data_IF_362785936333
#
_entry.id   IF_362785936333
#
_cell.length_a   1.000
_cell.length_b   1.000
_cell.length_c   1.000
_cell.angle_alpha   90.00
_cell.angle_beta   90.00
_cell.angle_gamma   90.00
#
_symmetry.space_group_name_H-M   'P 1'
#
loop_
_entity.id
_entity.type
_entity.pdbx_description
1 polymer ?
#
# COMPACT_ATOMS: atom_id res chain seq x y z
N UNK A 1 1.56 -2.09 12.48
CA UNK A 1 2.35 -2.92 12.93
C UNK A 1 3.74 -3.07 12.84
N UNK A 2 4.47 -3.42 13.90
CA UNK A 2 5.73 -2.90 13.86
C UNK A 2 6.88 -4.02 12.96
N UNK A 3 7.81 -3.85 12.22
CA UNK A 3 8.65 -4.42 11.35
C UNK A 3 8.85 -5.53 11.80
N UNK A 4 9.60 -5.69 12.84
CA UNK A 4 9.92 -6.78 13.51
C UNK A 4 8.74 -8.01 13.23
N UNK A 5 7.47 -7.83 13.88
CA UNK A 5 6.17 -8.75 14.08
C UNK A 5 5.97 -8.93 12.45
N UNK A 6 5.71 -8.28 11.36
CA UNK A 6 6.24 -8.61 9.78
C UNK A 6 7.07 -9.84 9.92
N UNK A 7 8.46 -9.70 10.12
CA UNK A 7 9.82 -10.30 9.79
C UNK A 7 9.22 -11.82 10.78
N UNK A 8 8.84 -12.15 12.20
CA UNK A 8 8.79 -12.96 12.47
C UNK A 8 7.62 -13.98 12.03
N UNK A 9 6.24 -13.27 11.53
CA UNK A 9 4.81 -13.89 10.81
C UNK A 9 5.70 -14.84 9.92
N UNK A 10 6.67 -14.03 8.85
CA UNK A 10 7.08 -14.79 7.43
C UNK A 10 7.78 -15.86 7.98
N UNK A 11 8.90 -15.82 9.10
CA UNK A 11 9.37 -16.75 9.41
C UNK A 11 8.78 -18.08 9.88
N UNK A 12 7.64 -17.71 10.48
CA UNK A 12 6.43 -18.73 11.01
C UNK A 12 5.82 -19.66 9.67
N UNK A 13 5.57 -18.53 9.06
CA UNK A 13 4.63 -19.27 7.68
C UNK A 13 5.40 -20.06 6.83
N UNK A 14 6.78 -19.19 6.90
CA UNK A 14 8.03 -20.65 6.10
C UNK A 14 7.80 -21.90 6.62
N UNK A 15 8.26 -21.65 8.04
CA UNK A 15 8.28 -23.23 8.69
C UNK A 15 7.52 -24.12 9.17
N UNK A 16 5.67 -23.33 9.07
CA UNK A 16 4.72 -23.80 8.81
C UNK A 16 4.67 -24.36 7.30
N UNK A 17 4.94 -23.91 6.04
CA UNK A 17 4.45 -24.64 4.91
C UNK A 17 5.77 -26.05 4.72
N UNK A 18 6.82 -25.80 5.62
CA UNK A 18 7.73 -27.07 5.22
C UNK A 18 6.72 -27.99 5.88
N UNK A 19 6.13 -27.99 7.07
CA UNK A 19 5.43 -29.12 7.57
C UNK A 19 4.50 -29.57 7.45
N UNK A 20 3.52 -28.64 6.83
CA UNK A 20 2.32 -29.08 6.07
C UNK A 20 1.79 -29.99 5.20
N UNK A 21 1.12 -31.24 5.26
CA UNK A 21 0.66 -32.24 3.94
C UNK A 21 0.24 -31.88 2.93
N UNK A 22 -0.55 -30.66 2.91
CA UNK A 22 -1.74 -30.71 1.50
C UNK A 22 -0.54 -29.25 0.76
N UNK A 23 -0.40 -29.68 -0.43
CA UNK A 23 0.94 -28.95 -1.09
C UNK A 23 0.21 -27.17 -2.04
N UNK A 24 -1.18 -27.42 -1.89
CA UNK A 24 -1.73 -26.44 -2.63
C UNK A 24 -1.48 -24.86 -1.32
N UNK A 25 -1.72 -25.72 -0.31
CA UNK A 25 -1.84 -24.90 1.55
C UNK A 25 -0.76 -24.52 1.53
N UNK A 26 0.46 -25.64 1.47
CA UNK A 26 2.20 -25.07 1.60
C UNK A 26 2.63 -23.76 0.66
N UNK A 27 2.35 -23.83 -0.85
CA UNK A 27 2.17 -22.89 -1.67
C UNK A 27 1.70 -22.20 -1.37
N UNK A 28 0.68 -21.64 -0.68
CA UNK A 28 0.01 -20.06 -0.42
C UNK A 28 0.65 -19.59 0.77
N UNK A 29 1.00 -20.51 1.53
CA UNK A 29 1.94 -19.79 2.99
C UNK A 29 3.14 -19.42 2.62
N UNK A 30 3.68 -20.32 1.20
CA UNK A 30 5.08 -19.46 1.12
C UNK A 30 5.02 -18.57 0.14
N UNK A 31 3.98 -18.14 -0.86
CA UNK A 31 3.73 -16.77 -1.43
C UNK A 31 3.56 -16.08 -0.44
N UNK A 32 2.54 -15.81 0.49
CA UNK A 32 2.66 -14.86 1.41
C UNK A 32 3.91 -14.46 2.08
N UNK A 33 4.46 -15.37 2.68
CA UNK A 33 5.67 -15.73 2.98
C UNK A 33 7.14 -14.51 2.33
N UNK A 34 6.98 -15.08 1.15
CA UNK A 34 7.84 -14.03 -0.23
C UNK A 34 7.24 -12.66 -0.03
N UNK A 35 5.92 -12.41 -0.39
CA UNK A 35 5.51 -11.50 -0.13
C UNK A 35 5.66 -10.57 0.99
N UNK A 36 5.96 -11.19 2.19
CA UNK A 36 6.33 -10.09 3.38
C UNK A 36 7.56 -10.20 2.98
N UNK A 37 8.17 -10.71 2.80
CA UNK A 37 9.62 -10.77 3.08
C UNK A 37 10.10 -9.24 1.94
N UNK A 38 9.82 -9.38 0.58
CA UNK A 38 9.76 -8.21 -0.24
C UNK A 38 8.80 -6.98 -0.05
N UNK A 39 8.13 -6.86 0.80
CA UNK A 39 7.33 -5.73 1.36
C UNK A 39 8.48 -5.72 2.29
N UNK A 40 9.33 -5.93 2.84
CA UNK A 40 10.06 -4.94 4.18
C UNK A 40 11.38 -4.81 3.87
N UNK A 41 11.44 -5.15 2.44
CA UNK A 41 13.09 -4.79 1.53
C UNK A 41 12.26 -3.35 1.26
N UNK A 42 10.94 -3.44 0.60
CA UNK A 42 10.64 -1.81 -0.07
C UNK A 42 10.30 -0.92 1.13
N UNK A 43 9.54 -1.35 2.74
CA UNK A 43 9.71 -0.63 3.44
C UNK A 43 10.82 -0.31 3.83
N UNK A 44 12.20 -0.72 4.11
CA UNK A 44 13.19 -0.04 4.69
C UNK A 44 13.91 0.85 3.92
N UNK A 45 13.47 0.71 2.17
CA UNK A 45 14.15 1.31 1.27
C UNK A 45 13.62 2.99 1.42
N UNK A 46 12.18 2.59 1.95
CA UNK A 46 10.72 4.12 2.19
C UNK A 46 10.91 4.51 3.65
N UNK A 47 11.66 4.32 4.38
CA UNK A 47 11.51 4.90 6.11
C UNK A 47 11.95 5.62 6.14
N UNK A 48 13.28 6.34 5.43
CA UNK A 48 13.71 7.28 5.70
C UNK A 48 13.82 8.27 4.74
N UNK A 49 12.40 8.04 4.02
CA UNK A 49 12.20 9.17 2.55
C UNK A 49 10.53 9.19 2.88
N UNK A 50 9.87 8.56 3.99
CA UNK A 50 8.43 8.49 3.90
C UNK A 50 7.59 9.99 3.78
N UNK A 51 8.24 10.91 4.52
CA UNK A 51 8.30 12.13 4.01
C UNK A 51 8.80 13.11 3.41
N UNK A 52 9.58 12.78 2.90
CA UNK A 52 10.90 13.42 2.22
C UNK A 52 10.64 14.86 1.14
N UNK A 53 9.37 14.54 0.17
CA UNK A 53 8.81 14.87 -0.43
C UNK A 53 8.43 16.40 -0.39
N UNK A 54 7.95 16.32 1.20
CA UNK A 54 7.41 17.50 1.51
C UNK A 54 8.39 18.70 1.66
N UNK A 55 9.74 18.13 1.78
CA UNK A 55 10.73 19.10 1.93
C UNK A 55 11.39 19.89 0.88
N UNK A 56 11.08 18.77 0.15
CA UNK A 56 11.59 18.78 -1.74
C UNK A 56 10.68 19.90 -2.52
N UNK A 57 9.75 19.95 -1.84
CA UNK A 57 8.35 20.87 -2.63
C UNK A 57 8.72 22.18 -1.98
N UNK A 58 8.99 23.23 -2.82
CA UNK A 58 8.93 24.35 -2.50
C UNK A 58 7.40 24.90 -2.40
N UNK A 59 6.96 25.88 -1.04
CA UNK A 59 5.60 26.21 -0.39
C UNK A 59 4.82 25.97 -1.89
N UNK A 60 3.47 25.34 -1.97
CA UNK A 60 2.21 25.46 -2.74
C UNK A 60 1.42 24.61 -2.55
N UNK A 61 2.48 23.31 -3.21
CA UNK A 61 0.71 22.38 -2.84
C UNK A 61 1.15 21.43 -2.33
N UNK A 62 0.95 20.95 -0.58
CA UNK A 62 1.40 20.28 0.10
C UNK A 62 0.25 18.88 0.25
N UNK A 63 0.60 17.21 -0.36
CA UNK A 63 -0.44 16.44 -0.26
C UNK A 63 -0.24 15.63 -1.61
N UNK A 64 -1.27 14.91 -1.53
CA UNK A 64 -0.78 13.69 -3.36
C UNK A 64 -1.93 14.89 -4.69
N UNK A 65 -2.24 16.16 -4.19
CA UNK A 65 -2.68 17.32 -5.11
C UNK A 65 -1.34 17.78 -6.31
N UNK A 66 -1.42 17.53 -6.99
CA UNK A 66 -0.29 18.16 -7.95
C UNK A 66 -0.33 17.80 -9.24
N UNK A 67 0.99 18.56 -10.26
CA UNK A 67 1.28 18.42 -11.32
C UNK A 67 1.36 16.83 -11.88
N UNK A 68 0.61 15.81 -12.59
CA UNK A 68 1.23 14.81 -12.71
C UNK A 68 2.29 15.07 -13.76
N UNK A 69 3.19 13.63 -12.93
CA UNK A 69 4.46 13.06 -13.51
C UNK A 69 5.31 14.06 -12.54
N UNK A 70 5.21 15.29 -11.76
CA UNK A 70 5.90 16.12 -11.06
C UNK A 70 5.79 15.56 -9.58
N UNK A 71 6.72 16.45 -9.11
CA UNK A 71 7.40 16.29 -7.60
C UNK A 71 5.91 16.24 -6.32
N UNK A 72 5.75 14.78 -5.84
CA UNK A 72 4.98 14.14 -4.81
C UNK A 72 5.25 13.21 -4.37
N UNK A 73 4.43 12.44 -3.12
CA UNK A 73 4.74 11.71 -2.67
C UNK A 73 4.87 10.37 -3.58
N UNK A 74 4.23 9.78 -4.65
CA UNK A 74 4.41 8.62 -5.22
C UNK A 74 5.51 8.96 -6.66
N UNK A 75 6.01 9.70 -6.90
CA UNK A 75 6.86 10.30 -7.73
C UNK A 75 8.29 9.61 -6.91
N UNK A 76 8.47 10.15 -5.58
CA UNK A 76 9.56 9.90 -4.74
C UNK A 76 9.69 8.20 -4.59
N UNK A 77 8.31 7.77 -3.67
CA UNK A 77 8.17 6.34 -3.51
C UNK A 77 8.76 5.71 -4.59
N UNK A 78 8.34 6.03 -6.26
CA UNK A 78 8.90 5.55 -7.15
C UNK A 78 10.09 4.97 -7.22
N UNK A 79 10.78 6.24 -6.95
CA UNK A 79 12.34 5.96 -7.40
C UNK A 79 13.43 5.55 -6.27
N UNK A 80 12.39 4.87 -5.16
CA UNK A 80 13.00 4.38 -3.93
C UNK A 80 13.29 2.30 -3.71
N UNK A 81 11.52 2.48 -4.45
CA UNK A 81 11.30 1.09 -4.56
C UNK A 81 12.15 0.37 -5.79
N UNK A 82 12.73 -0.80 -5.64
CA UNK A 82 13.35 -1.54 -6.65
C UNK A 82 12.09 -2.83 -7.21
N UNK A 83 11.16 -3.43 -6.61
CA UNK A 83 10.15 -4.60 -6.49
C UNK A 83 9.29 -3.50 -7.95
N UNK A 84 9.02 -4.31 -9.17
CA UNK A 84 8.43 -3.73 -9.99
C UNK A 84 7.22 -3.65 -10.13
N UNK A 85 5.68 -4.05 -8.99
CA UNK A 85 5.03 -3.99 -8.73
C UNK A 85 4.61 -2.63 -8.26
N UNK A 86 4.72 -2.80 -6.57
CA UNK A 86 4.56 -1.31 -6.31
C UNK A 86 5.23 -0.20 -6.66
N UNK A 87 6.46 -0.50 -7.82
CA UNK A 87 7.14 0.79 -8.69
C UNK A 87 6.20 1.31 -9.23
N UNK A 88 5.61 0.67 -10.29
CA UNK A 88 4.89 0.48 -11.46
C UNK A 88 3.41 1.39 -11.09
N UNK A 89 2.81 0.66 -9.80
CA UNK A 89 1.67 1.58 -9.13
C UNK A 89 1.99 3.12 -8.80
N UNK A 90 3.12 3.14 -8.03
CA UNK A 90 3.78 4.40 -7.81
C UNK A 90 3.81 5.42 -9.10
N UNK A 91 4.39 5.03 -10.14
CA UNK A 91 4.28 5.61 -11.74
C UNK A 91 3.24 5.73 -12.15
N UNK A 92 2.29 4.90 -12.06
CA UNK A 92 0.81 5.39 -12.58
C UNK A 92 0.15 6.38 -11.64
N UNK A 93 0.22 6.68 -10.33
CA UNK A 93 -0.50 7.42 -9.08
C UNK A 93 0.47 8.80 -9.48
N UNK A 94 1.66 8.54 -9.87
CA UNK A 94 2.59 10.18 -9.95
C UNK A 94 1.86 10.78 -11.80
N UNK A 95 1.05 9.33 -12.31
CA UNK A 95 0.67 10.11 -13.56
C UNK A 95 -0.64 10.14 -13.29
N UNK A 96 -1.13 10.47 -12.33
CA UNK A 96 -2.55 10.47 -12.24
C UNK A 96 -3.05 9.22 -13.08
N UNK A 97 -2.92 8.27 -13.14
CA UNK A 97 -3.64 7.12 -13.83
C UNK A 97 -4.41 6.04 -12.89
N UNK A 98 -5.23 5.23 -13.18
CA UNK A 98 -5.67 4.33 -12.63
C UNK A 98 -4.97 3.33 -12.12
N UNK A 99 -5.42 2.95 -10.91
CA UNK A 99 -4.75 1.40 -10.14
C UNK A 99 -5.43 0.32 -10.92
N UNK A 100 -6.42 0.59 -11.68
CA UNK A 100 -7.41 -0.67 -12.18
C UNK A 100 -6.28 -1.26 -13.68
N UNK A 101 -5.85 -0.14 -13.97
CA UNK A 101 -4.70 -0.60 -15.20
C UNK A 101 -3.92 -1.80 -15.08
N UNK A 102 -2.92 -1.45 -13.73
CA UNK A 102 -1.88 -2.63 -13.32
C UNK A 102 -2.83 -3.70 -12.56
N UNK A 103 -3.92 -3.59 -11.79
CA UNK A 103 -4.77 -4.81 -11.47
C UNK A 103 -5.28 -5.67 -12.36
N UNK A 104 -5.40 -5.04 -13.92
CA UNK A 104 -5.79 -6.12 -14.85
C UNK A 104 -4.75 -6.65 -15.32
N UNK A 105 -3.80 -6.09 -15.39
CA UNK A 105 -2.52 -6.32 -15.91
C UNK A 105 -1.56 -7.63 -15.16
N UNK A 106 -1.66 -7.27 -13.51
CA UNK A 106 -1.18 -8.65 -12.83
C UNK A 106 -2.70 -9.24 -12.11
N UNK A 107 -3.67 -9.67 -12.68
CA UNK A 107 -4.77 -9.96 -12.40
C UNK A 107 -4.50 -11.77 -11.81
N UNK A 108 -3.58 -12.20 -12.92
CA UNK A 108 -3.40 -13.78 -12.95
C UNK A 108 -1.59 -14.00 -12.28
N UNK A 109 -1.02 -12.78 -12.54
CA UNK A 109 0.11 -12.88 -10.95
C UNK A 109 0.04 -13.72 -9.59
N UNK A 110 1.05 -13.74 -9.42
CA UNK A 110 1.06 -14.70 -7.36
C UNK A 110 0.74 -14.06 -7.08
N UNK A 111 0.41 -14.81 -6.04
CA UNK A 111 -0.10 -13.86 -4.01
C UNK A 111 0.75 -12.94 -4.00
N UNK A 112 2.32 -13.53 -3.87
CA UNK A 112 3.55 -12.82 -3.55
C UNK A 112 3.51 -11.51 -3.69
N UNK A 113 2.86 -11.07 -5.04
CA UNK A 113 3.11 -9.83 -5.37
C UNK A 113 2.15 -8.93 -4.87
N UNK A 114 1.04 -9.62 -4.80
CA UNK A 114 -0.11 -8.51 -4.01
C UNK A 114 0.00 -8.65 -2.77
N UNK A 115 0.44 -9.18 -2.03
CA UNK A 115 0.74 -9.39 -0.16
C UNK A 115 1.91 -8.34 -0.21
N UNK A 116 3.01 -8.28 -1.40
CA UNK A 116 3.82 -7.64 -1.05
C UNK A 116 3.32 -5.83 -1.04
N UNK A 117 2.34 -5.46 -2.20
CA UNK A 117 2.01 -4.49 -2.52
C UNK A 117 0.89 -4.04 -1.22
N UNK A 118 0.20 -5.06 -0.52
CA UNK A 118 -1.01 -4.57 0.63
C UNK A 118 -0.11 -4.67 1.60
N UNK A 119 0.88 -4.72 1.63
CA UNK A 119 1.72 -4.82 3.10
C UNK A 119 2.25 -2.60 3.25
N UNK A 120 2.78 -2.75 1.73
CA UNK A 120 3.84 -1.27 2.01
C UNK A 120 2.70 -0.16 2.08
N UNK A 121 1.65 -0.62 1.03
CA UNK A 121 0.57 0.57 0.94
C UNK A 121 -0.38 1.01 2.51
N UNK A 122 -0.33 -0.31 3.14
CA UNK A 122 -0.98 -0.35 4.96
C UNK A 122 0.24 0.76 5.26
N UNK A 123 1.83 0.16 5.63
CA UNK A 123 2.54 0.88 5.87
C UNK A 123 2.65 2.15 5.67
N UNK A 124 2.41 2.48 4.83
CA UNK A 124 2.73 3.96 4.13
C UNK A 124 1.20 4.41 4.54
N UNK A 125 -0.18 4.06 4.19
CA UNK A 125 -1.00 4.75 5.34
C UNK A 125 -0.84 5.50 6.61
N UNK A 126 -0.41 3.83 7.33
CA UNK A 126 -0.45 4.34 9.05
C UNK A 126 0.62 5.20 8.92
N UNK A 127 2.19 4.96 8.28
CA UNK A 127 2.84 5.86 8.67
C UNK A 127 2.81 7.53 8.35
N UNK A 128 2.12 7.96 6.92
CA UNK A 128 1.88 9.39 6.64
C UNK A 128 0.65 9.79 8.19
N UNK A 129 -0.39 9.16 8.27
CA UNK A 129 -1.44 9.45 9.06
C UNK A 129 -0.74 9.91 10.70
N UNK A 130 0.12 9.09 11.14
CA UNK A 130 0.67 8.73 12.37
C UNK A 130 1.91 10.40 11.86
N UNK A 131 2.33 10.46 11.28
CA UNK A 131 3.05 11.47 11.51
C UNK A 131 2.73 13.10 11.29
N UNK A 132 1.38 13.08 10.62
CA UNK A 132 0.62 13.89 10.67
C UNK A 132 -0.01 14.34 11.50
N UNK A 133 -0.75 13.28 12.72
CA UNK A 133 -1.42 13.78 13.96
C UNK A 133 -0.91 14.08 14.82
N UNK A 134 0.79 13.97 14.33
CA UNK A 134 1.54 14.25 15.52
C UNK A 134 1.99 15.47 15.28
N UNK A 135 1.73 16.05 13.89
CA UNK A 135 2.03 17.34 14.10
C UNK A 135 2.00 19.03 14.84
N UNK A 136 2.69 19.51 15.55
CA UNK A 136 2.66 20.34 16.84
C UNK A 136 2.38 21.67 16.20
N UNK A 137 2.76 22.40 14.87
CA UNK A 137 2.21 23.36 14.62
C UNK A 137 0.93 23.78 13.72
N UNK A 138 0.02 22.65 13.48
CA UNK A 138 -1.52 23.36 13.13
C UNK A 138 -2.21 21.46 13.15
N UNK A 139 -2.96 21.34 14.61
CA UNK A 139 -4.02 21.08 14.67
C UNK A 139 -4.84 20.50 13.67
N UNK A 140 -5.45 21.63 12.73
CA UNK A 140 -6.53 21.25 11.50
C UNK A 140 -5.78 20.93 10.23
N UNK A 141 -4.52 21.75 10.12
CA UNK A 141 -3.83 21.40 8.68
C UNK A 141 -2.89 19.54 8.70
N UNK A 142 -2.63 19.34 9.67
CA UNK A 142 -2.44 17.72 10.09
C UNK A 142 -3.62 16.51 10.06
N UNK A 143 -4.71 17.03 10.63
CA UNK A 143 -6.39 16.72 10.39
C UNK A 143 -6.81 16.42 8.67
N UNK A 144 -6.57 17.51 8.24
CA UNK A 144 -6.73 17.58 7.03
C UNK A 144 -5.75 16.82 6.13
N UNK A 145 -4.69 16.99 6.36
CA UNK A 145 -3.41 15.83 5.34
C UNK A 145 -3.96 14.18 5.85
N UNK A 146 -4.20 13.71 7.02
CA UNK A 146 -4.45 13.28 7.76
C UNK A 146 -5.60 12.19 7.05
N UNK A 147 -6.81 13.10 6.90
CA UNK A 147 -8.45 13.06 6.38
C UNK A 147 -7.62 12.60 4.50
N UNK A 148 -6.77 13.36 3.80
CA UNK A 148 -6.54 13.29 2.67
C UNK A 148 -5.86 11.85 2.21
N UNK A 149 -5.16 11.49 2.90
CA UNK A 149 -4.23 10.46 3.08
C UNK A 149 -5.36 9.05 2.95
N UNK A 150 -6.01 9.25 3.89
CA UNK A 150 -6.99 8.53 4.12
C UNK A 150 -8.30 7.75 2.87
N UNK A 151 -8.38 9.05 2.21
CA UNK A 151 -9.46 9.16 1.12
C UNK A 151 -8.50 8.77 -0.10
N UNK A 152 -7.41 8.94 -0.22
CA UNK A 152 -6.46 8.33 -1.57
C UNK A 152 -6.16 7.13 -1.17
N UNK A 153 -6.33 6.87 -0.46
CA UNK A 153 -5.65 5.36 -0.18
C UNK A 153 -7.02 4.64 -0.40
N UNK A 154 -8.28 4.96 -0.15
CA UNK A 154 -9.33 4.11 -0.30
C UNK A 154 -9.83 4.39 -1.44
N UNK A 155 -9.39 5.17 -2.20
CA UNK A 155 -9.73 5.75 -3.80
C UNK A 155 -8.81 3.98 -4.35
N UNK A 156 -7.83 4.09 -4.02
CA UNK A 156 -6.26 3.39 -4.71
C UNK A 156 -7.05 1.75 -4.23
N UNK A 157 -7.60 1.71 -3.37
CA UNK A 157 -7.99 0.16 -2.91
C UNK A 157 -9.18 -0.47 -3.31
N UNK A 158 -9.96 0.49 -3.85
CA UNK A 158 -11.13 0.90 -4.71
C UNK A 158 -10.81 0.14 -6.04
N UNK A 159 -10.15 0.79 -6.48
CA UNK A 159 -9.42 1.07 -7.96
C UNK A 159 -8.64 -0.62 -8.60
N UNK A 160 -7.59 -0.71 -7.67
CA UNK A 160 -7.52 -2.11 -7.37
C UNK A 160 -7.93 -3.08 -7.27
N UNK A 161 -9.58 -3.17 -6.03
CA UNK A 161 -10.34 -4.07 -6.00
C UNK A 161 -11.29 -4.47 -6.87
N UNK A 162 -11.68 -3.37 -7.97
CA UNK A 162 -12.16 -3.35 -9.32
C UNK A 162 -11.55 -3.84 -10.39
N UNK A 163 -9.87 -3.73 -10.69
CA UNK A 163 -9.08 -4.33 -11.76
C UNK A 163 -9.04 -5.67 -11.36
N UNK A 164 -9.00 -6.13 -10.44
CA UNK A 164 -8.98 -7.57 -9.55
C UNK A 164 -10.42 -8.23 -9.82
N UNK A 165 -11.63 -7.86 -10.12
CA UNK A 165 -12.80 -8.23 -10.10
C UNK A 165 -12.86 -8.72 -12.29
N UNK A 166 -13.07 -10.07 -12.09
CA UNK A 166 -13.03 -10.98 -13.36
C UNK A 166 -14.86 -10.78 -13.98
N UNK A 167 -15.90 -10.58 -14.92
CA UNK A 167 -16.92 -10.72 -15.31
C UNK A 167 -17.80 -11.14 -14.25
N UNK A 168 -17.93 -10.29 -13.09
CA UNK A 168 -19.45 -11.00 -12.27
C UNK A 168 -19.57 -12.03 -11.56
N UNK A 169 -17.81 -12.51 -10.82
CA UNK A 169 -17.45 -13.04 -10.04
C UNK A 169 -16.74 -12.17 -9.33
N UNK A 170 -16.87 -11.61 -7.56
CA UNK A 170 -15.62 -11.43 -7.13
C UNK A 170 -14.81 -12.40 -6.23
N UNK A 171 -13.54 -12.31 -7.26
CA UNK A 171 -11.81 -12.64 -7.11
C UNK A 171 -11.93 -12.78 -5.19
N UNK A 172 -11.00 -13.71 -4.61
CA UNK A 172 -11.14 -13.36 -3.67
C UNK A 172 -9.37 -12.17 -3.31
N UNK A 173 -9.13 -12.57 -4.08
CA UNK A 173 -8.08 -10.47 -4.23
C UNK A 173 -9.18 -9.49 -4.47
N UNK A 174 -10.01 -9.74 -5.14
CA UNK A 174 -10.94 -8.15 -5.30
C UNK A 174 -11.09 -7.85 -3.51
N UNK A 175 -11.87 -9.09 -3.25
CA UNK A 175 -12.49 -9.13 -2.00
C UNK A 175 -11.37 -9.01 -0.93
N UNK A 176 -10.13 -8.95 -0.64
CA UNK A 176 -8.70 -8.63 -0.33
C UNK A 176 -8.99 -7.51 -0.31
N UNK A 177 -8.50 -6.68 -1.06
CA UNK A 177 -8.02 -5.08 -1.53
C UNK A 177 -9.11 -4.13 -1.85
N UNK A 178 -10.53 -4.59 -0.86
CA UNK A 178 -11.67 -4.15 -0.81
C UNK A 178 -11.73 -4.00 0.79
N UNK A 179 -11.20 -4.80 1.56
CA UNK A 179 -11.32 -5.04 3.19
C UNK A 179 -10.86 -4.00 3.31
N UNK A 180 -9.61 -3.33 3.42
CA UNK A 180 -9.14 -1.92 3.54
C UNK A 180 -10.05 -0.66 3.55
N UNK A 181 -10.73 -0.73 2.02
CA UNK A 181 -11.54 0.34 2.19
C UNK A 181 -12.26 0.36 3.67
N UNK A 182 -13.02 -1.06 3.53
CA UNK A 182 -14.39 -0.63 4.60
C UNK A 182 -13.84 -0.44 5.64
N UNK A 183 -12.35 -0.89 6.24
CA UNK A 183 -11.60 -0.53 7.60
C UNK A 183 -11.81 1.28 7.41
N UNK A 184 -10.81 1.43 6.63
CA UNK A 184 -11.14 2.79 6.72
C UNK A 184 -12.30 3.65 6.68
N UNK A 185 -13.54 3.32 6.06
CA UNK A 185 -14.97 3.93 6.23
C UNK A 185 -15.40 4.11 7.56
N UNK A 186 -14.82 2.61 8.42
CA UNK A 186 -15.39 2.87 9.84
C UNK A 186 -14.59 3.28 10.61
N UNK A 187 -13.26 3.59 10.16
CA UNK A 187 -12.16 4.67 11.08
C UNK A 187 -13.00 6.03 11.04
N UNK A 188 -13.00 6.50 9.56
CA UNK A 188 -14.15 7.84 9.36
C UNK A 188 -14.71 8.20 10.25
N UNK A 189 -15.94 6.84 9.73
CA UNK A 189 -17.55 6.97 10.47
C UNK A 189 -17.42 7.50 12.24
N UNK A 190 -16.52 6.59 12.78
CA UNK A 190 -16.23 6.79 14.28
C UNK A 190 -15.44 7.69 14.85
N UNK A 191 -14.83 8.54 13.19
CA UNK A 191 -13.91 10.06 14.00
C UNK A 191 -14.75 11.44 13.56
N UNK A 192 -15.70 11.07 13.00
CA UNK A 192 -17.03 12.33 12.44
C UNK A 192 -17.99 11.99 13.75
#
# INVERSE_FOLDING_TARGET
MNQTQIQQLAKSLQQRAESIAEPDLAADLQQIATGLERAMDSIAALEGHLVSWMYEQSAGQLGFEGVPGQRGPWSAWAKRVSSLFPQQLFQLQALNRPATELAKAYRNDELSVWVELAVILRWLQMGLVAWFDQQPYSIQWGKRLSSSTLMVFAMLWGELSNGANQSGDSSPLARACFQPVLQIMRNFAMRA
#
